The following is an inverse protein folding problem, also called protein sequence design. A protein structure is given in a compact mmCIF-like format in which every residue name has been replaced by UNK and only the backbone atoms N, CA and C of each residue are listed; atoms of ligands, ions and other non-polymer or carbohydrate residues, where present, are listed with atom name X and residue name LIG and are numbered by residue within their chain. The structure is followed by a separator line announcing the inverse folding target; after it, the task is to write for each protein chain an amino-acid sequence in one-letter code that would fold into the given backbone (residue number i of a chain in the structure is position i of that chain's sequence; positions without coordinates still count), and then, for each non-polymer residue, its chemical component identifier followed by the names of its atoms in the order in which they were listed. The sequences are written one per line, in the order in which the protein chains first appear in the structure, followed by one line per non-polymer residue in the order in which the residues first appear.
data_IF_899425537331
#
_entry.id   IF_899425537331
#
_cell.length_a   1.000
_cell.length_b   1.000
_cell.length_c   1.000
_cell.angle_alpha   90.00
_cell.angle_beta   90.00
_cell.angle_gamma   90.00
#
_symmetry.space_group_name_H-M   'P 1'
#
loop_
_entity.id
_entity.type
_entity.pdbx_description
1 polymer ?
#
# COMPACT_ATOMS: atom_id res chain seq x y z
N UNK A 1 -27.21 13.90 32.59
CA UNK A 1 -26.58 12.52 32.17
C UNK A 1 -27.21 12.11 30.97
N UNK A 2 -28.15 12.58 30.50
CA UNK A 2 -28.81 12.03 29.09
C UNK A 2 -28.37 12.53 28.16
N UNK A 3 -27.53 14.14 28.46
CA UNK A 3 -26.98 15.18 27.02
C UNK A 3 -25.59 14.69 27.23
N UNK A 4 -24.80 14.35 28.34
CA UNK A 4 -23.84 13.48 27.76
C UNK A 4 -23.40 12.08 27.31
N UNK A 5 -24.53 11.03 27.70
CA UNK A 5 -24.70 9.91 26.95
C UNK A 5 -24.47 10.22 25.18
N UNK A 6 -25.93 11.05 24.83
CA UNK A 6 -25.81 11.43 23.56
C UNK A 6 -24.12 11.87 22.88
N UNK A 7 -23.80 12.73 23.67
CA UNK A 7 -22.89 13.54 23.05
C UNK A 7 -21.33 12.21 22.85
N UNK A 8 -21.41 11.44 23.69
CA UNK A 8 -20.69 10.30 23.77
C UNK A 8 -21.09 9.22 22.87
N UNK A 9 -22.39 9.16 22.29
CA UNK A 9 -22.49 8.34 20.67
C UNK A 9 -21.90 9.30 19.64
N UNK A 10 -22.36 10.18 19.59
CA UNK A 10 -22.07 11.03 18.48
C UNK A 10 -20.63 10.90 18.03
N UNK A 11 -19.82 11.29 19.45
CA UNK A 11 -18.30 11.18 19.40
C UNK A 11 -17.82 9.89 18.64
N UNK A 12 -18.58 8.39 19.05
CA UNK A 12 -18.35 7.11 19.11
C UNK A 12 -18.82 6.76 17.36
N UNK A 13 -19.90 7.49 16.61
CA UNK A 13 -20.45 7.42 15.64
C UNK A 13 -19.58 7.96 14.70
N UNK A 14 -18.99 9.04 14.72
CA UNK A 14 -17.47 9.93 14.09
C UNK A 14 -16.77 8.61 13.82
N UNK A 15 -16.00 8.61 15.12
CA UNK A 15 -15.24 7.83 15.18
C UNK A 15 -15.16 6.77 14.19
N UNK A 16 -16.13 5.69 14.44
CA UNK A 16 -16.57 4.26 14.13
C UNK A 16 -16.29 4.62 12.15
N UNK A 17 -16.92 5.90 11.69
CA UNK A 17 -17.36 6.83 10.46
C UNK A 17 -15.50 6.28 9.71
N UNK A 18 -15.19 7.40 10.56
CA UNK A 18 -13.91 7.79 9.40
C UNK A 18 -13.11 6.72 10.01
N UNK A 19 -12.82 5.62 10.96
CA UNK A 19 -11.96 4.67 10.63
C UNK A 19 -12.48 3.33 9.78
N UNK A 20 -13.83 3.18 9.21
CA UNK A 20 -14.33 2.63 8.07
C UNK A 20 -13.68 3.06 7.07
N UNK A 21 -13.81 4.43 6.87
CA UNK A 21 -13.59 5.12 5.33
C UNK A 21 -11.86 4.58 5.24
N UNK A 22 -11.15 5.00 6.42
CA UNK A 22 -9.90 4.66 6.08
C UNK A 22 -9.46 3.14 5.96
N UNK A 23 -10.31 2.09 6.66
CA UNK A 23 -10.12 0.73 6.02
C UNK A 23 -10.36 0.36 4.80
N UNK A 24 -11.20 1.21 4.60
CA UNK A 24 -11.72 0.51 2.98
C UNK A 24 -10.77 1.50 2.27
N UNK A 25 -10.56 2.33 2.13
CA UNK A 25 -9.47 3.12 1.53
C UNK A 25 -8.26 2.35 1.74
N UNK A 26 -7.42 1.94 2.54
CA UNK A 26 -6.49 1.06 2.52
C UNK A 26 -6.74 -0.51 2.10
N UNK A 27 -7.70 -1.00 2.41
CA UNK A 27 -8.00 -2.19 1.27
C UNK A 27 -8.07 -1.94 -0.48
N UNK A 28 -8.91 -0.94 -0.80
CA UNK A 28 -8.70 -0.76 -2.04
C UNK A 28 -7.01 -0.19 -2.47
N UNK A 29 -6.22 0.30 -1.88
CA UNK A 29 -4.44 0.73 -1.86
C UNK A 29 -4.16 -0.54 -2.37
N UNK A 30 -4.18 -1.48 -1.26
CA UNK A 30 -3.42 -2.87 -1.11
C UNK A 30 -3.88 -3.33 -1.98
N UNK A 31 -5.69 -3.98 -2.90
CA UNK A 31 -5.29 -4.30 -3.55
C UNK A 31 -4.91 -4.11 -5.33
N UNK A 32 -5.20 -2.82 -5.31
CA UNK A 32 -4.51 -1.58 -6.25
C UNK A 32 -3.32 -1.97 -6.89
N UNK A 33 -2.54 -1.73 -5.70
CA UNK A 33 -0.97 -1.98 -5.32
C UNK A 33 -0.46 -3.15 -5.73
N UNK A 34 -1.35 -4.00 -5.77
CA UNK A 34 -1.05 -6.37 -6.25
C UNK A 34 -1.03 -5.82 -7.40
N UNK A 35 -2.06 -5.23 -7.75
CA UNK A 35 -2.54 -5.35 -9.23
C UNK A 35 -1.13 -4.49 -9.82
N UNK A 36 -1.03 -3.39 -9.71
CA UNK A 36 -0.15 -2.55 -10.19
C UNK A 36 1.26 -3.12 -10.26
N UNK A 37 2.11 -3.59 -9.10
CA UNK A 37 3.06 -4.38 -8.79
C UNK A 37 3.26 -5.46 -10.04
N UNK A 38 2.20 -5.87 -10.09
CA UNK A 38 2.02 -7.70 -11.15
C UNK A 38 2.02 -6.93 -12.81
N UNK A 39 1.49 -6.10 -13.09
CA UNK A 39 1.72 -5.35 -14.52
C UNK A 39 2.94 -5.02 -14.94
N UNK A 40 3.34 -4.07 -13.56
CA UNK A 40 4.96 -3.70 -13.97
C UNK A 40 5.71 -4.64 -13.84
N UNK A 41 5.65 -5.61 -13.03
CA UNK A 41 6.64 -6.35 -13.04
C UNK A 41 6.88 -7.27 -14.27
N UNK A 42 5.79 -7.56 -15.02
CA UNK A 42 5.35 -8.37 -16.23
C UNK A 42 6.21 -7.04 -17.05
N UNK A 43 6.36 -6.19 -16.95
CA UNK A 43 6.50 -5.11 -18.23
C UNK A 43 7.84 -4.90 -17.90
N UNK A 44 8.26 -4.81 -16.83
CA UNK A 44 9.68 -4.51 -16.65
C UNK A 44 10.51 -6.02 -17.05
N UNK A 45 10.03 -7.16 -16.90
CA UNK A 45 10.43 -8.37 -17.76
C UNK A 45 10.64 -8.57 -19.32
N UNK A 46 9.79 -8.39 -19.31
CA UNK A 46 10.10 -8.05 -20.86
C UNK A 46 10.78 -6.81 -21.34
N UNK A 47 10.93 -5.76 -20.95
CA UNK A 47 12.06 -4.89 -21.67
C UNK A 47 13.18 -5.55 -21.44
N UNK A 48 13.29 -5.79 -19.92
CA UNK A 48 15.13 -6.63 -19.91
C UNK A 48 14.97 -8.06 -20.41
N UNK A 49 13.98 -8.48 -21.31
CA UNK A 49 14.12 -9.73 -22.07
C UNK A 49 14.68 -9.31 -23.39
N UNK A 50 14.58 -7.65 -23.78
CA UNK A 50 15.19 -7.15 -25.17
C UNK A 50 16.56 -6.65 -25.10
N UNK A 51 17.18 -6.76 -24.07
CA UNK A 51 18.60 -6.18 -24.07
C UNK A 51 19.21 -7.92 -23.49
N UNK A 52 20.15 -7.77 -24.72
CA UNK A 52 20.81 -9.09 -25.41
C UNK A 52 22.23 -9.50 -23.57
N UNK A 53 22.46 -8.25 -23.26
CA UNK A 53 23.49 -7.86 -22.25
C UNK A 53 23.33 -8.37 -21.25
N UNK A 54 21.51 -8.69 -20.79
CA UNK A 54 21.00 -9.18 -19.45
C UNK A 54 20.90 -10.74 -19.49
N UNK A 55 21.44 -11.19 -18.24
CA UNK A 55 20.98 -12.61 -18.09
C UNK A 55 20.29 -13.44 -17.77
N UNK A 56 19.29 -13.80 -17.72
CA UNK A 56 18.09 -14.39 -17.03
C UNK A 56 18.28 -14.43 -15.47
N UNK A 57 19.06 -14.44 -14.58
CA UNK A 57 19.30 -14.17 -13.19
C UNK A 57 18.82 -12.82 -12.79
N UNK A 58 19.89 -11.87 -13.56
CA UNK A 58 19.90 -10.65 -13.08
C UNK A 58 18.07 -10.17 -13.73
N UNK A 59 17.78 -10.34 -14.56
CA UNK A 59 16.40 -10.53 -15.38
C UNK A 59 15.32 -10.47 -14.18
N UNK A 60 15.50 -11.21 -13.73
CA UNK A 60 14.49 -11.96 -12.72
C UNK A 60 14.52 -11.77 -11.42
N UNK A 61 15.81 -10.77 -10.65
CA UNK A 61 15.90 -10.18 -9.86
C UNK A 61 16.33 -8.58 -9.64
N UNK A 62 15.95 -8.29 -10.76
CA UNK A 62 15.69 -6.57 -10.92
C UNK A 62 13.97 -6.85 -11.35
N UNK A 63 13.33 -7.74 -11.89
CA UNK A 63 11.94 -7.81 -12.09
C UNK A 63 11.67 -7.78 -10.41
N UNK A 64 11.79 -8.88 -9.93
CA UNK A 64 11.49 -9.62 -8.34
C UNK A 64 11.32 -7.78 -7.68
N UNK A 65 12.54 -6.96 -7.61
CA UNK A 65 12.83 -6.25 -6.97
C UNK A 65 12.12 -4.87 -7.49
N UNK A 66 11.96 -5.05 -8.48
CA UNK A 66 10.62 -3.34 -9.05
C UNK A 66 9.26 -4.06 -8.36
N UNK A 67 8.57 -5.17 -8.19
CA UNK A 67 7.81 -5.84 -7.45
C UNK A 67 7.67 -5.41 -6.73
N UNK A 68 8.68 -5.52 -5.25
CA UNK A 68 8.98 -5.99 -4.10
C UNK A 68 8.76 -4.52 -3.51
N UNK A 69 9.60 -3.12 -4.27
CA UNK A 69 9.69 -2.15 -4.06
C UNK A 69 8.46 -0.92 -4.48
N UNK A 70 7.43 -1.62 -5.56
CA UNK A 70 6.26 -0.97 -5.53
C UNK A 70 5.67 -1.38 -4.22
N UNK A 71 5.55 -3.00 -3.65
CA UNK A 71 4.88 -3.08 -2.77
C UNK A 71 4.89 -2.98 -1.09
N UNK A 72 6.19 -2.20 -1.12
CA UNK A 72 6.63 -1.63 -0.22
C UNK A 72 6.00 -0.39 -0.21
N UNK A 73 6.42 0.60 -1.12
CA UNK A 73 5.60 1.56 -1.25
C UNK A 73 3.63 1.44 -0.61
N UNK A 74 3.16 0.74 -1.06
CA UNK A 74 2.13 0.57 -0.66
C UNK A 74 1.43 0.18 0.12
N UNK A 75 2.33 -0.63 0.89
CA UNK A 75 2.78 -0.53 2.48
C UNK A 75 2.52 0.27 3.55
N UNK A 76 3.82 1.31 2.69
CA UNK A 76 3.66 2.27 3.57
C UNK A 76 2.60 3.66 3.46
N UNK A 77 2.11 3.57 2.14
CA UNK A 77 0.73 4.27 1.98
C UNK A 77 -0.22 3.96 2.71
N UNK A 78 -0.35 2.81 2.77
CA UNK A 78 -1.34 1.99 3.88
C UNK A 78 -1.43 2.48 5.50
N UNK A 79 -0.10 1.99 5.46
CA UNK A 79 0.46 2.41 7.13
C UNK A 79 0.33 4.21 7.55
N UNK A 80 0.49 4.82 6.54
CA UNK A 80 0.50 6.17 6.27
C UNK A 80 -1.75 6.43 6.69
N UNK A 81 -2.68 5.75 5.84
CA UNK A 81 -3.72 5.96 5.78
C UNK A 81 -4.35 6.03 7.47
N UNK A 82 -3.58 5.10 8.09
CA UNK A 82 -3.92 4.55 9.63
C UNK A 82 -3.25 5.45 10.71
N UNK A 83 -2.60 6.50 9.57
CA UNK A 83 -2.24 7.69 10.74
C UNK A 83 -0.61 7.45 11.55
N UNK A 84 -0.18 5.58 11.22
CA UNK A 84 0.83 5.60 11.56
C UNK A 84 2.32 6.13 10.95
N UNK A 85 3.21 6.84 11.81
CA UNK A 85 3.90 7.55 11.63
C UNK A 85 5.10 6.81 11.21
N UNK A 86 5.42 6.79 9.54
CA UNK A 86 6.71 5.95 8.92
C UNK A 86 7.91 6.36 9.30
N UNK A 87 7.97 7.28 9.91
CA UNK A 87 8.97 8.49 10.14
C UNK A 87 9.99 7.48 10.62
N UNK A 88 9.88 6.69 11.63
CA UNK A 88 10.72 6.02 12.56
C UNK A 88 10.95 4.41 11.78
N UNK A 89 10.09 4.00 10.63
CA UNK A 89 10.66 2.85 9.35
C UNK A 89 11.85 3.07 8.87
N UNK A 90 12.39 4.35 8.33
CA UNK A 90 13.22 4.92 7.81
C UNK A 90 14.64 5.45 8.24
N UNK A 91 14.47 5.93 9.45
CA UNK A 91 15.57 6.27 10.52
C UNK A 91 16.89 5.22 10.81
#
# INVERSE_FOLDING_TARGET
MEKEVFNLANQLMLLVTDYALDVIGALLLMVAGWIVAGWIQKHTGKVLQRVDRIDATLSSFVTNLVRYAILILVIIAVLAQFGVQTTSIIA
#
